data_IF_202402008579
#
_entry.id   IF_202402008579
#
_cell.length_a   1.000
_cell.length_b   1.000
_cell.length_c   1.000
_cell.angle_alpha   90.00
_cell.angle_beta   90.00
_cell.angle_gamma   90.00
#
_symmetry.space_group_name_H-M   'P 1'
#
loop_
_entity.id
_entity.type
_entity.pdbx_description
1 polymer ?
#
# COMPACT_ATOMS: atom_id res chain seq x y z
N UNK A 1 19.74 -27.16 7.00
CA UNK A 1 19.38 -26.64 5.36
C UNK A 1 18.48 -25.94 4.80
N UNK A 2 18.28 -24.54 4.90
CA UNK A 2 19.19 -23.42 4.68
C UNK A 2 18.51 -22.17 6.09
N UNK A 3 19.45 -21.97 6.64
CA UNK A 3 19.18 -21.28 8.07
C UNK A 3 19.29 -19.71 7.09
N UNK A 4 18.02 -19.00 7.41
CA UNK A 4 18.04 -17.55 6.88
C UNK A 4 19.20 -16.81 8.13
N UNK A 5 20.32 -16.53 7.84
CA UNK A 5 21.00 -15.69 8.72
C UNK A 5 20.85 -14.69 8.76
N UNK A 6 19.97 -13.56 9.44
CA UNK A 6 20.10 -12.41 9.17
C UNK A 6 21.53 -11.76 9.84
N UNK A 7 22.36 -11.49 9.54
CA UNK A 7 23.23 -10.85 10.53
C UNK A 7 22.40 -9.44 10.56
N UNK A 8 22.46 -9.04 11.93
CA UNK A 8 22.26 -7.68 12.35
C UNK A 8 23.29 -7.15 11.97
N UNK A 9 23.43 -6.09 11.02
CA UNK A 9 24.44 -4.85 11.02
C UNK A 9 24.28 -3.39 11.30
N UNK A 10 24.21 -3.26 12.85
CA UNK A 10 24.19 -2.10 13.04
C UNK A 10 24.91 -0.91 12.78
N UNK A 11 24.39 0.22 11.63
CA UNK A 11 25.04 1.39 11.72
C UNK A 11 25.56 2.08 13.19
N UNK A 12 26.67 2.73 12.79
CA UNK A 12 27.42 3.28 14.12
C UNK A 12 26.49 4.34 15.37
N UNK A 13 24.97 4.45 14.67
CA UNK A 13 24.20 5.53 15.21
C UNK A 13 22.31 4.56 15.71
N UNK A 14 22.91 3.37 15.85
CA UNK A 14 21.54 2.26 16.03
C UNK A 14 20.12 2.39 15.34
N UNK A 15 20.13 3.12 13.79
CA UNK A 15 18.92 3.04 13.04
C UNK A 15 19.12 1.93 12.58
N UNK A 16 17.82 1.04 12.68
CA UNK A 16 17.46 0.16 11.17
C UNK A 16 16.99 0.84 10.35
N UNK A 17 17.81 0.48 8.84
CA UNK A 17 17.35 1.02 7.73
C UNK A 17 17.68 -0.66 6.80
N UNK A 18 16.56 -1.93 7.49
CA UNK A 18 16.92 -3.33 7.16
C UNK A 18 15.94 -3.52 5.61
N UNK A 19 15.17 -2.74 4.81
CA UNK A 19 14.03 -3.09 4.23
C UNK A 19 14.60 -2.52 2.66
N UNK A 20 15.02 -1.24 2.53
CA UNK A 20 15.54 -0.97 1.01
C UNK A 20 16.38 -1.54 0.53
N UNK A 21 17.90 -1.80 0.84
CA UNK A 21 18.72 -2.58 0.05
C UNK A 21 18.44 -3.82 -0.29
N UNK A 22 17.66 -4.78 0.75
CA UNK A 22 17.90 -5.98 -0.30
C UNK A 22 16.83 -6.22 -1.20
N UNK A 23 16.06 -5.10 -1.04
CA UNK A 23 15.07 -4.83 -2.31
C UNK A 23 15.83 -4.12 -3.24
N UNK A 24 16.38 -3.69 -3.38
CA UNK A 24 17.57 -2.91 -4.28
C UNK A 24 18.21 -3.93 -4.62
N UNK A 25 18.76 -4.95 -3.85
CA UNK A 25 19.90 -6.10 -4.73
C UNK A 25 19.15 -6.88 -5.60
N UNK A 26 17.39 -7.27 -5.23
CA UNK A 26 16.69 -8.24 -5.93
C UNK A 26 16.65 -8.34 -7.25
N UNK A 27 16.02 -6.44 -7.30
CA UNK A 27 15.76 -5.37 -8.24
C UNK A 27 16.87 -5.45 -9.23
N UNK A 28 18.19 -5.13 -8.95
CA UNK A 28 19.37 -5.38 -9.69
C UNK A 28 19.76 -6.51 -10.22
N UNK A 29 19.50 -7.48 -9.81
CA UNK A 29 19.64 -8.83 -10.65
C UNK A 29 18.76 -9.35 -11.40
N UNK A 30 16.95 -8.80 -11.23
CA UNK A 30 16.12 -9.23 -12.28
C UNK A 30 16.25 -7.91 -13.20
N UNK A 31 16.92 -7.67 -14.18
CA UNK A 31 17.23 -6.53 -15.28
C UNK A 31 15.85 -5.99 -15.95
N UNK A 32 15.90 -4.76 -16.84
CA UNK A 32 15.52 -3.48 -17.36
C UNK A 32 14.19 -3.65 -17.12
N UNK A 33 13.05 -5.23 -17.10
CA UNK A 33 11.32 -5.12 -16.61
C UNK A 33 11.24 -4.13 -15.17
N UNK A 34 12.00 -4.63 -14.46
CA UNK A 34 11.65 -4.07 -12.87
C UNK A 34 11.50 -2.80 -13.15
N UNK A 35 13.03 -2.21 -13.30
CA UNK A 35 13.72 -0.99 -13.78
C UNK A 35 12.74 0.49 -14.79
N UNK A 36 11.74 -0.79 -15.23
CA UNK A 36 10.79 0.14 -16.62
C UNK A 36 9.57 0.19 -15.45
N UNK A 37 9.38 -0.72 -14.85
CA UNK A 37 7.99 -0.70 -14.00
C UNK A 37 8.13 0.53 -12.70
N UNK A 38 9.48 0.11 -12.05
CA UNK A 38 10.05 1.55 -11.32
C UNK A 38 9.54 2.84 -11.90
N UNK A 39 10.03 3.17 -12.74
CA UNK A 39 9.99 4.23 -13.62
C UNK A 39 8.88 4.37 -13.93
N UNK A 40 7.90 4.27 -14.37
CA UNK A 40 6.57 4.08 -14.58
C UNK A 40 5.86 4.52 -13.56
N UNK A 41 5.78 3.36 -12.18
CA UNK A 41 5.21 3.50 -11.02
C UNK A 41 5.37 5.00 -10.08
N UNK A 42 6.64 5.32 -10.14
CA UNK A 42 7.17 6.76 -9.23
C UNK A 42 6.30 7.74 -9.86
N UNK A 43 5.98 8.00 -11.00
CA UNK A 43 5.36 9.71 -11.61
C UNK A 43 3.69 8.70 -11.56
N UNK A 44 3.46 8.25 -11.67
CA UNK A 44 1.95 7.90 -11.13
C UNK A 44 1.43 8.30 -9.13
N UNK A 45 2.62 7.53 -8.74
CA UNK A 45 2.14 7.85 -7.34
C UNK A 45 2.65 8.69 -6.68
N UNK A 46 3.40 9.63 -7.52
CA UNK A 46 4.30 11.38 -6.99
C UNK A 46 2.97 12.19 -7.55
N UNK A 47 2.19 11.91 -8.76
CA UNK A 47 1.38 13.14 -9.22
C UNK A 47 -0.52 13.13 -8.44
N UNK A 48 -0.05 11.41 -7.72
CA UNK A 48 -1.79 11.40 -7.15
C UNK A 48 -1.70 11.66 -5.61
N UNK A 49 -0.21 11.54 -5.38
CA UNK A 49 -0.17 11.80 -3.87
C UNK A 49 0.67 13.05 -3.46
N UNK A 50 0.07 13.89 -2.63
CA UNK A 50 0.90 15.25 -1.98
C UNK A 50 2.04 14.05 -1.40
N UNK A 51 3.23 15.74 -2.05
CA UNK A 51 4.54 14.93 -1.85
C UNK A 51 5.36 14.89 -0.97
N UNK A 52 4.56 14.43 0.63
CA UNK A 52 5.18 14.51 2.07
C UNK A 52 4.59 13.91 2.88
N UNK A 53 3.84 12.60 2.09
CA UNK A 53 3.47 11.59 3.08
C UNK A 53 4.54 10.45 3.16
N UNK A 54 4.98 10.40 4.07
CA UNK A 54 5.45 9.19 4.25
C UNK A 54 4.89 8.01 3.79
N UNK A 55 3.71 7.76 3.60
CA UNK A 55 2.62 6.06 4.00
C UNK A 55 2.91 5.60 2.42
N UNK A 56 2.87 6.70 1.18
CA UNK A 56 2.73 6.32 0.14
C UNK A 56 3.78 5.63 -0.31
N UNK A 57 5.49 6.30 0.23
CA UNK A 57 6.70 5.86 -0.25
C UNK A 57 6.61 4.33 0.13
N UNK A 58 6.13 3.54 1.66
CA UNK A 58 6.10 2.75 1.89
C UNK A 58 5.08 1.80 1.09
N UNK A 59 3.83 1.98 0.67
CA UNK A 59 3.09 1.24 -0.33
C UNK A 59 3.63 1.07 -1.45
N UNK A 60 4.36 1.66 -2.44
CA UNK A 60 5.84 1.78 -3.42
C UNK A 60 7.01 0.63 -3.01
N UNK A 61 7.29 0.70 -2.22
CA UNK A 61 8.45 -0.02 -1.41
C UNK A 61 7.77 -1.82 -1.16
N UNK A 62 6.48 -1.78 -0.67
CA UNK A 62 5.55 -3.06 -0.34
C UNK A 62 4.94 -3.33 -1.90
N UNK A 63 4.65 -2.97 -2.76
CA UNK A 63 4.28 -3.04 -4.14
C UNK A 63 5.46 -3.93 -5.07
N UNK A 64 6.75 -2.80 -4.90
CA UNK A 64 7.86 -3.71 -5.37
C UNK A 64 8.10 -4.92 -4.91
N UNK A 65 7.97 -5.12 -3.56
CA UNK A 65 8.64 -6.19 -3.07
C UNK A 65 7.63 -7.27 -3.50
N UNK A 66 6.42 -7.35 -3.53
CA UNK A 66 5.43 -8.39 -3.95
C UNK A 66 5.63 -8.49 -5.04
N UNK A 67 6.04 -7.86 -6.25
CA UNK A 67 6.19 -8.10 -7.58
C UNK A 67 6.98 -8.96 -7.85
N UNK A 68 8.43 -8.33 -6.62
CA UNK A 68 9.50 -9.73 -6.63
C UNK A 68 9.36 -10.93 -6.04
N UNK A 69 8.22 -10.97 -5.27
CA UNK A 69 7.81 -12.60 -5.15
C UNK A 69 6.76 -13.12 -5.95
N UNK A 70 5.94 -12.39 -6.50
CA UNK A 70 4.86 -12.91 -7.50
C UNK A 70 5.11 -12.00 -8.91
N UNK A 71 5.78 -12.56 -9.46
CA UNK A 71 6.42 -11.61 -11.00
C UNK A 71 4.71 -12.26 -12.27
N UNK A 72 4.27 -13.28 -11.67
CA UNK A 72 2.83 -13.14 -12.51
C UNK A 72 1.82 -12.16 -12.78
N UNK A 73 1.91 -11.17 -12.20
CA UNK A 73 1.43 -9.65 -12.14
C UNK A 73 2.15 -8.70 -12.97
N UNK A 74 3.37 -9.32 -13.54
CA UNK A 74 4.54 -8.26 -14.35
C UNK A 74 3.95 -7.70 -15.60
N UNK A 75 3.68 -8.80 -16.41
CA UNK A 75 3.79 -8.61 -17.75
C UNK A 75 1.98 -8.19 -17.90
N UNK A 76 1.12 -9.01 -16.93
CA UNK A 76 -0.16 -7.90 -16.85
C UNK A 76 -0.30 -6.25 -16.75
N UNK A 77 0.57 -5.79 -15.93
CA UNK A 77 0.46 -4.88 -15.49
C UNK A 77 1.45 -3.64 -16.51
N UNK A 78 2.60 -4.82 -17.23
CA UNK A 78 3.41 -4.24 -18.43
C UNK A 78 2.12 -3.66 -19.49
N UNK A 79 1.70 -4.51 -19.62
CA UNK A 79 0.20 -4.16 -20.83
C UNK A 79 -0.49 -3.27 -20.77
N UNK A 80 -1.61 -3.30 -19.69
CA UNK A 80 -1.94 -2.36 -19.01
C UNK A 80 -1.30 -0.65 -19.11
N UNK A 81 -0.26 -0.73 -19.03
CA UNK A 81 0.67 0.49 -18.82
C UNK A 81 1.00 1.09 -20.11
N UNK A 82 1.49 -0.54 -21.22
CA UNK A 82 1.89 0.25 -22.51
C UNK A 82 0.40 0.70 -23.17
N UNK A 83 -1.00 0.42 -23.35
CA UNK A 83 -1.90 0.23 -23.62
C UNK A 83 -2.13 1.72 -23.07
N UNK A 84 -2.63 2.04 -21.42
CA UNK A 84 -2.83 3.56 -21.47
C UNK A 84 -2.05 4.25 -21.73
N UNK A 85 -0.76 4.73 -22.14
CA UNK A 85 0.38 5.53 -22.45
C UNK A 85 0.04 5.55 -24.07
N UNK A 86 -0.43 4.42 -24.69
CA UNK A 86 -0.65 4.61 -26.14
C UNK A 86 -1.63 5.12 -26.39
N UNK A 87 -2.85 4.83 -25.83
CA UNK A 87 -4.04 5.58 -26.03
C UNK A 87 -4.53 6.89 -25.54
N UNK A 88 -3.18 7.51 -24.72
CA UNK A 88 -3.56 8.62 -24.10
C UNK A 88 -2.69 9.90 -25.21
N UNK A 89 -3.61 10.53 -25.82
CA UNK A 89 -3.75 11.71 -26.78
C UNK A 89 -4.27 13.04 -25.84
N UNK A 90 -5.30 12.55 -25.09
CA UNK A 90 -5.85 13.63 -24.71
C UNK A 90 -5.76 14.12 -22.60
N UNK A 91 -5.55 12.91 -22.09
CA UNK A 91 -6.33 12.63 -20.49
C UNK A 91 -4.99 12.43 -19.74
N UNK A 92 -5.15 11.90 -18.47
CA UNK A 92 -4.16 11.71 -17.62
C UNK A 92 -4.72 9.92 -18.14
N UNK A 93 -3.38 9.53 -18.03
CA UNK A 93 -3.28 8.47 -18.44
C UNK A 93 -3.13 6.84 -17.00
N UNK A 94 -2.91 7.69 -16.09
CA UNK A 94 -3.05 6.76 -14.90
C UNK A 94 -4.49 6.44 -14.38
N UNK A 95 -5.84 7.47 -14.96
CA UNK A 95 -6.82 6.94 -14.48
C UNK A 95 -7.92 5.73 -14.60
N UNK A 96 -7.09 5.41 -15.89
CA UNK A 96 -7.39 4.02 -16.19
C UNK A 96 -6.86 2.55 -16.33
N UNK A 97 -5.81 3.03 -15.75
CA UNK A 97 -4.46 1.72 -14.60
C UNK A 97 -5.61 1.39 -13.44
N UNK A 98 -6.59 0.08 -13.79
CA UNK A 98 -7.26 -0.84 -12.95
C UNK A 98 -6.65 -1.68 -11.82
N UNK A 99 -5.92 -2.13 -12.99
CA UNK A 99 -4.64 -3.59 -12.34
C UNK A 99 -4.12 -3.01 -11.74
N UNK A 100 -3.25 -2.08 -12.43
CA UNK A 100 -2.27 -0.87 -11.12
C UNK A 100 -3.06 -0.74 -10.02
N UNK A 101 -3.97 0.22 -9.82
CA UNK A 101 -4.31 0.56 -8.51
C UNK A 101 -4.77 -0.63 -7.88
N UNK A 102 -5.43 -1.79 -8.11
CA UNK A 102 -5.77 -2.48 -7.43
C UNK A 102 -4.52 -3.89 -6.39
N UNK A 103 -3.29 -3.40 -7.35
CA UNK A 103 -2.23 -4.33 -7.13
C UNK A 103 -1.50 -3.62 -6.06
N UNK A 104 -1.54 -2.08 -6.09
CA UNK A 104 -0.88 -1.15 -5.33
C UNK A 104 -2.21 -1.58 -3.83
N UNK A 105 -3.39 -1.67 -4.16
CA UNK A 105 -4.59 -1.66 -2.78
C UNK A 105 -4.29 -3.04 -2.45
N UNK A 106 -3.64 -4.05 -3.05
CA UNK A 106 -3.74 -5.58 -2.54
C UNK A 106 -1.93 -5.92 -1.54
N UNK A 107 -1.31 -4.85 -1.97
CA UNK A 107 0.25 -4.96 -1.70
C UNK A 107 0.18 -4.31 -0.04
N UNK A 108 -0.88 -3.25 -0.15
CA UNK A 108 -0.70 -2.47 0.99
C UNK A 108 -1.98 -3.06 2.08
N UNK A 109 -2.88 -4.33 1.69
CA UNK A 109 -3.42 -4.95 2.45
C UNK A 109 -2.74 -5.94 3.26
N UNK A 110 -1.62 -6.55 2.22
CA UNK A 110 -1.17 -7.51 2.34
C UNK A 110 -0.17 -7.25 3.07
N UNK A 111 0.80 -6.35 2.90
CA UNK A 111 1.96 -5.67 3.63
C UNK A 111 1.94 -4.31 4.42
N UNK A 112 0.64 -4.40 4.80
CA UNK A 112 0.72 -3.27 5.83
C UNK A 112 2.25 -2.80 6.52
N UNK A 113 2.54 -1.65 6.51
CA UNK A 113 3.46 -0.72 7.46
C UNK A 113 3.07 -0.89 9.28
N UNK A 114 2.14 -0.65 9.07
CA UNK A 114 1.38 -0.59 10.56
C UNK A 114 0.22 -1.26 10.72
N UNK A 115 0.27 -1.71 12.36
CA UNK A 115 -0.84 -2.27 12.72
C UNK A 115 -1.83 -1.38 12.61
N UNK A 116 -1.87 -0.29 13.05
CA UNK A 116 -2.97 0.86 13.03
C UNK A 116 -3.04 2.21 12.50
N UNK A 117 -3.93 2.87 12.33
CA UNK A 117 -4.23 3.96 11.80
C UNK A 117 -4.82 5.08 12.43
N UNK A 118 -5.25 6.44 12.47
CA UNK A 118 -5.75 7.33 12.71
C UNK A 118 -5.73 7.28 14.37
N UNK A 119 -4.54 8.16 14.63
CA UNK A 119 -4.19 8.14 16.08
C UNK A 119 -5.01 9.52 16.67
N UNK A 120 -5.43 9.40 17.64
CA UNK A 120 -6.19 10.62 18.62
C UNK A 120 -5.90 10.29 19.96
N UNK A 121 -5.25 11.44 20.41
CA UNK A 121 -4.97 11.57 22.14
C UNK A 121 -6.33 12.67 22.53
N UNK A 122 -6.97 12.00 23.69
CA UNK A 122 -7.97 12.72 24.21
C UNK A 122 -7.66 13.77 25.15
N UNK A 123 -8.30 14.94 24.66
CA UNK A 123 -7.80 16.39 25.38
C UNK A 123 -8.85 16.63 26.09
N UNK A 124 -9.98 16.10 26.39
CA UNK A 124 -10.87 16.01 27.33
C UNK A 124 -11.48 14.77 27.33
N UNK A 125 -11.80 14.48 28.91
CA UNK A 125 -13.07 12.98 28.77
C UNK A 125 -13.98 12.85 27.73
N UNK A 126 -14.88 11.80 27.02
CA UNK A 126 -15.46 11.26 26.35
C UNK A 126 -15.75 10.02 26.34
N UNK A 127 -17.09 10.01 25.74
CA UNK A 127 -18.35 8.45 26.35
C UNK A 127 -18.57 8.26 24.94
N UNK A 128 -18.23 7.10 24.30
CA UNK A 128 -18.77 6.55 23.13
C UNK A 128 -20.21 6.18 23.24
N UNK A 129 -20.89 5.70 22.06
CA UNK A 129 -22.47 5.64 22.17
C UNK A 129 -22.57 4.30 22.47
N UNK A 130 -21.16 3.28 22.90
CA UNK A 130 -21.31 2.38 23.77
C UNK A 130 -21.49 2.04 25.09
N UNK A 131 -20.93 2.78 25.35
CA UNK A 131 -20.08 3.33 26.97
C UNK A 131 -18.79 3.13 27.40
N UNK A 132 -18.52 2.80 26.17
CA UNK A 132 -16.56 2.74 26.63
C UNK A 132 -16.33 4.74 26.83
N UNK A 133 -15.65 4.64 27.72
CA UNK A 133 -14.91 5.92 27.96
C UNK A 133 -13.59 6.29 27.83
N UNK A 134 -13.24 7.53 27.31
CA UNK A 134 -12.15 7.67 27.36
C UNK A 134 -11.22 8.87 28.32
N UNK A 135 -10.32 9.00 28.52
CA UNK A 135 -9.91 9.70 29.73
C UNK A 135 -8.89 10.92 29.45
N UNK A 136 -8.53 11.89 29.70
CA UNK A 136 -7.64 12.58 29.08
C UNK A 136 -6.35 12.19 29.65
N UNK A 137 -5.88 12.25 28.14
CA UNK A 137 -4.36 11.68 27.77
C UNK A 137 -4.68 10.43 27.09
N UNK A 138 -5.32 8.96 27.26
CA UNK A 138 -5.71 8.53 26.27
C UNK A 138 -5.75 8.23 24.67
N UNK A 139 -5.17 7.32 24.11
CA UNK A 139 -5.34 7.23 22.21
C UNK A 139 -6.30 6.13 22.22
N UNK A 140 -7.23 7.01 21.40
CA UNK A 140 -7.68 6.23 20.18
C UNK A 140 -7.34 5.72 18.97
N UNK A 141 -7.15 4.44 18.37
CA UNK A 141 -6.92 4.46 17.29
C UNK A 141 -7.67 3.73 16.36
N UNK A 142 -7.44 3.21 15.10
CA UNK A 142 -7.87 2.20 14.31
C UNK A 142 -7.44 1.29 14.32
N UNK A 143 -8.08 -0.46 14.33
CA UNK A 143 -7.09 -1.34 14.33
C UNK A 143 -6.65 -1.69 12.62
N UNK A 144 -6.68 -0.82 12.34
CA UNK A 144 -6.04 -1.26 10.37
C UNK A 144 -5.96 -2.24 10.05
N UNK A 145 -4.81 -3.19 10.96
CA UNK A 145 -4.31 -4.48 10.24
C UNK A 145 -5.53 -5.69 10.53
N UNK A 146 -6.13 -5.20 11.24
CA UNK A 146 -6.95 -6.56 11.77
C UNK A 146 -8.29 -6.15 10.86
N UNK A 147 -8.72 -4.78 10.72
CA UNK A 147 -9.98 -4.74 9.41
C UNK A 147 -9.51 -5.26 8.31
N UNK A 148 -7.99 -5.25 7.79
CA UNK A 148 -7.53 -5.32 6.29
C UNK A 148 -7.59 -6.94 6.46
N UNK A 149 -7.24 -7.47 7.45
CA UNK A 149 -7.23 -9.21 7.86
C UNK A 149 -8.42 -9.78 7.92
N UNK A 150 -9.84 -8.92 7.91
CA UNK A 150 -10.73 -10.03 8.79
C UNK A 150 -11.40 -10.42 7.24
N UNK A 151 -11.86 -11.84 7.35
CA UNK A 151 -12.00 -12.46 6.38
C UNK A 151 -13.88 -12.18 5.69
N UNK A 152 -14.64 -11.27 6.83
CA UNK A 152 -15.36 -10.69 6.66
C UNK A 152 -15.89 -10.00 5.69
N UNK A 153 -14.87 -9.01 5.48
CA UNK A 153 -14.27 -7.57 4.59
C UNK A 153 -13.37 -8.33 3.24
N UNK A 154 -12.73 -9.12 3.76
CA UNK A 154 -11.92 -9.93 2.36
C UNK A 154 -11.80 -11.31 2.60
N UNK A 155 -12.62 -12.25 1.62
CA UNK A 155 -12.08 -13.87 1.35
C UNK A 155 -10.59 -13.89 0.84
N UNK A 156 -10.01 -15.23 1.74
CA UNK A 156 -9.21 -15.46 1.33
C UNK A 156 -7.82 -14.84 1.58
N UNK A 157 -7.80 -13.97 2.94
CA UNK A 157 -6.85 -13.02 3.46
C UNK A 157 -5.27 -13.20 3.44
N UNK A 158 -5.18 -14.36 3.43
CA UNK A 158 -3.63 -15.27 3.56
C UNK A 158 -3.18 -15.02 2.62
N UNK A 159 -3.93 -14.53 1.41
CA UNK A 159 -3.42 -15.29 -0.25
C UNK A 159 -3.56 -13.77 -0.81
N UNK A 160 -2.07 -13.10 -1.25
CA UNK A 160 -2.40 -12.37 -2.04
C UNK A 160 -2.47 -12.38 -3.42
N UNK A 161 -3.57 -11.55 -3.85
CA UNK A 161 -4.20 -11.13 -5.09
C UNK A 161 -4.16 -9.99 -5.83
N UNK A 162 -3.67 -9.82 -6.43
CA UNK A 162 -3.45 -8.64 -7.31
C UNK A 162 -4.39 -7.86 -8.02
N UNK A 163 -5.29 -8.93 -8.13
CA UNK A 163 -6.61 -8.68 -8.55
C UNK A 163 -7.85 -8.41 -7.58
N UNK A 164 -7.67 -8.69 -6.43
CA UNK A 164 -8.73 -8.39 -5.58
C UNK A 164 -9.62 -7.24 -5.50
N UNK A 165 -9.03 -6.33 -6.04
CA UNK A 165 -9.60 -4.69 -6.21
C UNK A 165 -9.97 -3.89 -7.42
N UNK A 166 -9.50 -5.12 -8.53
CA UNK A 166 -9.82 -5.22 -9.92
C UNK A 166 -11.49 -5.12 -10.30
N UNK A 167 -11.86 -4.15 -10.51
CA UNK A 167 -13.38 -3.66 -10.75
C UNK A 167 -13.48 -3.24 -12.36
N UNK A 168 -12.97 -3.86 -13.49
CA UNK A 168 -12.77 -3.21 -15.02
C UNK A 168 -14.26 -3.38 -15.38
N UNK A 169 -15.33 -4.25 -15.38
CA UNK A 169 -16.51 -4.38 -15.09
C UNK A 169 -17.53 -2.86 -14.55
N UNK A 170 -17.58 -2.49 -13.91
CA UNK A 170 -18.44 -1.14 -13.06
C UNK A 170 -17.91 -0.26 -13.37
N UNK A 171 -16.84 0.26 -14.15
CA UNK A 171 -16.48 1.16 -14.21
C UNK A 171 -16.04 2.49 -13.12
N UNK A 172 -15.96 1.76 -12.15
CA UNK A 172 -15.15 2.57 -10.83
C UNK A 172 -13.96 1.64 -10.45
N UNK A 173 -12.91 2.29 -10.21
CA UNK A 173 -12.17 1.79 -9.76
C UNK A 173 -12.30 2.24 -8.08
N UNK A 174 -11.34 0.99 -7.38
CA UNK A 174 -11.07 1.21 -5.83
C UNK A 174 -9.74 1.75 -5.67
N UNK A 175 -9.32 2.72 -5.58
CA UNK A 175 -8.05 3.40 -5.99
C UNK A 175 -7.52 3.50 -4.71
N UNK A 176 -6.29 3.03 -5.09
CA UNK A 176 -5.63 3.20 -3.77
C UNK A 176 -6.02 4.59 -2.18
N UNK A 177 -5.71 5.55 -2.93
CA UNK A 177 -6.52 6.66 -2.45
C UNK A 177 -7.45 6.86 -1.79
N UNK A 178 -8.62 5.76 -2.07
CA UNK A 178 -10.01 5.84 -1.72
C UNK A 178 -10.41 5.68 -0.08
N UNK A 179 -10.76 6.67 1.09
CA UNK A 179 -11.19 6.89 2.04
C UNK A 179 -11.91 5.79 2.28
N UNK A 180 -11.81 4.52 2.36
CA UNK A 180 -12.78 3.71 2.99
C UNK A 180 -12.67 2.67 4.44
N UNK A 181 -14.07 2.67 5.00
CA UNK A 181 -13.82 2.25 6.24
C UNK A 181 -13.38 0.92 6.62
N UNK A 182 -13.31 -0.11 5.63
CA UNK A 182 -12.97 -1.26 5.38
C UNK A 182 -11.75 -1.22 4.69
N UNK A 183 -11.08 0.08 4.31
CA UNK A 183 -9.70 0.41 3.85
C UNK A 183 -8.93 1.57 5.01
N UNK A 184 -8.86 1.24 6.08
CA UNK A 184 -8.62 2.53 6.70
C UNK A 184 -7.09 3.10 6.93
N UNK A 185 -6.28 2.82 5.35
CA UNK A 185 -4.63 3.02 5.52
C UNK A 185 -4.48 4.57 5.59
N UNK A 186 -5.47 5.38 5.17
CA UNK A 186 -5.74 6.96 4.85
C UNK A 186 -6.13 7.50 6.17
N UNK A 187 -6.93 6.64 6.78
CA UNK A 187 -7.47 7.11 8.51
C UNK A 187 -9.07 7.34 7.91
N UNK A 188 -9.46 8.11 8.75
CA UNK A 188 -11.45 8.40 8.24
C UNK A 188 -11.82 9.67 9.00
N UNK A 189 -12.86 10.44 7.73
CA UNK A 189 -13.45 11.52 8.81
C UNK A 189 -12.43 12.89 8.19
N UNK A 190 -13.07 13.73 8.83
CA UNK A 190 -12.36 15.49 8.42
C UNK A 190 -10.48 15.40 8.33
N UNK A 191 -9.91 14.56 8.92
CA UNK A 191 -8.77 13.70 8.82
C UNK A 191 -7.98 12.57 7.96
N UNK A 192 -9.03 12.43 7.02
CA UNK A 192 -8.49 11.27 6.37
C UNK A 192 -7.60 11.92 5.03
N UNK A 193 -6.65 11.43 4.88
CA UNK A 193 -5.13 12.15 4.77
C UNK A 193 -5.05 13.80 5.01
#
# INVERSE_FOLDING_TARGET
MDGLIVHDVRNANGSIHFRVVAVASIMMRRGRAVKHLVKCLLPVVEQRMERNSQDYKQAIVYALYDLCKYPKYIEALREEMTLRFKENETGDPFERMFLLDSFLKESARFSPSDSISLRRKAIGPYTFTDGLSLKVGDVACIPMRAIMSDERNYPNVMVSDGYRFEDSKRGSVAKLTDVEAKFPIWGYGRRAW
#
